data_IF_956463418540
#
_entry.id   IF_956463418540
#
_cell.length_a   1.000
_cell.length_b   1.000
_cell.length_c   1.000
_cell.angle_alpha   90.00
_cell.angle_beta   90.00
_cell.angle_gamma   90.00
#
_symmetry.space_group_name_H-M   'P 1'
#
loop_
_entity.id
_entity.type
_entity.pdbx_description
1 polymer ?
#
# COMPACT_ATOMS: atom_id res chain seq x y z
N UNK A 1 15.19 -33.78 -5.67
CA UNK A 1 14.89 -34.81 -6.94
C UNK A 1 13.65 -34.24 -7.49
N UNK A 2 13.39 -34.04 -8.48
CA UNK A 2 12.30 -33.65 -9.17
C UNK A 2 11.72 -35.00 -9.79
N UNK A 3 10.55 -35.92 -9.09
CA UNK A 3 10.11 -36.88 -9.49
C UNK A 3 9.21 -36.65 -10.72
N UNK A 4 9.75 -37.33 -11.95
CA UNK A 4 9.00 -37.24 -13.23
C UNK A 4 8.29 -38.59 -13.46
N UNK A 5 6.86 -37.86 -12.94
CA UNK A 5 5.65 -38.42 -13.37
C UNK A 5 5.60 -38.97 -14.87
N UNK A 6 6.52 -39.92 -15.09
CA UNK A 6 5.76 -40.60 -16.30
C UNK A 6 4.76 -41.38 -16.78
N UNK A 7 4.29 -40.31 -17.60
CA UNK A 7 2.58 -40.30 -17.37
C UNK A 7 2.65 -41.12 -18.98
N UNK A 8 2.23 -42.62 -18.89
CA UNK A 8 2.13 -43.27 -19.77
C UNK A 8 0.61 -43.25 -20.69
N UNK A 9 0.64 -42.57 -21.79
CA UNK A 9 -0.53 -42.23 -21.93
C UNK A 9 -2.00 -43.45 -22.32
N UNK A 10 -3.27 -42.57 -22.11
CA UNK A 10 -4.44 -43.50 -22.11
C UNK A 10 -5.28 -41.90 -22.95
N UNK A 11 -5.36 -42.29 -24.13
CA UNK A 11 -5.94 -40.90 -25.18
C UNK A 11 -7.14 -40.94 -24.35
N UNK A 12 -7.97 -39.66 -24.12
CA UNK A 12 -8.82 -38.98 -24.14
C UNK A 12 -9.25 -38.72 -22.29
N UNK A 13 -8.65 -38.90 -21.30
CA UNK A 13 -9.05 -38.23 -20.13
C UNK A 13 -8.66 -36.69 -19.66
N UNK A 14 -9.23 -36.04 -19.18
CA UNK A 14 -8.97 -34.62 -18.81
C UNK A 14 -8.07 -34.53 -18.10
N UNK A 15 -6.93 -34.20 -18.38
CA UNK A 15 -5.96 -33.73 -17.36
C UNK A 15 -6.26 -33.40 -16.12
N UNK A 16 -7.22 -32.06 -16.23
CA UNK A 16 -8.16 -31.25 -15.38
C UNK A 16 -9.04 -31.78 -14.28
N UNK A 17 -9.00 -33.31 -14.50
CA UNK A 17 -10.10 -33.78 -13.77
C UNK A 17 -9.21 -34.64 -12.76
N UNK A 18 -7.81 -35.29 -12.99
CA UNK A 18 -7.24 -35.57 -12.28
C UNK A 18 -6.79 -35.80 -10.82
N UNK A 19 -7.00 -36.10 -9.47
CA UNK A 19 -7.01 -35.60 -8.52
C UNK A 19 -6.13 -34.81 -7.69
N UNK A 20 -4.28 -35.77 -8.17
CA UNK A 20 -3.40 -35.64 -7.88
C UNK A 20 -2.57 -34.03 -8.36
N UNK A 21 -3.18 -33.62 -10.05
CA UNK A 21 -3.59 -32.37 -10.72
C UNK A 21 -4.44 -31.24 -9.67
N UNK A 22 -5.61 -31.95 -8.89
CA UNK A 22 -5.95 -31.03 -8.29
C UNK A 22 -5.28 -30.30 -7.31
N UNK A 23 -4.70 -31.30 -6.45
CA UNK A 23 -4.14 -31.15 -4.85
C UNK A 23 -2.64 -30.32 -5.40
N UNK A 24 -1.93 -30.78 -6.67
CA UNK A 24 -0.86 -29.94 -7.16
C UNK A 24 -1.69 -28.21 -7.16
N UNK A 25 -2.59 -27.97 -7.84
CA UNK A 25 -2.70 -26.70 -8.10
C UNK A 25 -3.49 -26.22 -6.56
N UNK A 26 -3.59 -26.85 -5.56
CA UNK A 26 -4.45 -26.84 -4.69
C UNK A 26 -3.16 -25.71 -3.58
N UNK A 27 -1.94 -26.81 -3.16
CA UNK A 27 -1.12 -26.33 -2.91
C UNK A 27 -0.20 -25.07 -3.43
N UNK A 28 -0.13 -24.95 -4.77
CA UNK A 28 0.43 -23.90 -5.49
C UNK A 28 -0.29 -22.88 -5.00
N UNK A 29 -1.64 -22.37 -4.25
CA UNK A 29 -2.56 -21.80 -4.59
C UNK A 29 -2.34 -21.35 -2.99
N UNK A 30 -2.36 -21.85 -2.36
CA UNK A 30 -2.15 -22.23 -0.73
C UNK A 30 -0.61 -21.63 -0.29
N UNK A 31 0.67 -21.93 -0.87
CA UNK A 31 1.89 -21.48 -1.04
C UNK A 31 1.51 -19.79 -1.58
N UNK A 32 1.14 -19.57 -2.20
CA UNK A 32 0.85 -17.98 -2.91
C UNK A 32 0.18 -17.21 -2.18
N UNK A 33 -0.92 -17.95 -1.49
CA UNK A 33 -1.60 -16.99 -0.54
C UNK A 33 -0.49 -16.80 0.98
N UNK A 34 0.20 -17.54 1.00
CA UNK A 34 0.98 -17.67 2.39
C UNK A 34 1.90 -16.20 2.02
N UNK A 35 2.60 -16.61 1.09
CA UNK A 35 3.90 -15.72 0.58
C UNK A 35 3.17 -14.32 0.86
N UNK A 36 2.31 -13.85 0.22
CA UNK A 36 1.19 -12.68 0.09
C UNK A 36 0.45 -12.05 1.73
N UNK A 37 0.22 -12.65 2.29
CA UNK A 37 0.11 -12.51 3.70
C UNK A 37 1.02 -12.00 4.73
N UNK A 38 2.15 -13.13 4.87
CA UNK A 38 4.06 -13.01 4.96
C UNK A 38 4.24 -11.32 5.12
N UNK A 39 4.18 -11.00 3.10
CA UNK A 39 4.87 -9.77 2.85
C UNK A 39 4.09 -8.71 2.74
N UNK A 40 2.50 -8.92 3.13
CA UNK A 40 1.61 -8.04 3.42
C UNK A 40 2.20 -6.97 5.29
N UNK A 41 2.16 -8.56 5.80
CA UNK A 41 2.20 -8.29 7.43
C UNK A 41 3.68 -7.71 7.33
N UNK A 42 5.22 -8.04 6.80
CA UNK A 42 6.22 -6.97 7.00
C UNK A 42 6.04 -6.00 6.47
N UNK A 43 5.55 -5.73 4.90
CA UNK A 43 5.34 -4.36 4.95
C UNK A 43 4.51 -3.43 5.52
N UNK A 44 3.05 -3.92 6.14
CA UNK A 44 2.29 -3.35 7.35
C UNK A 44 3.68 -3.12 8.93
N UNK A 45 4.62 -3.52 9.06
CA UNK A 45 5.98 -3.43 9.89
C UNK A 45 6.79 -1.89 9.63
N UNK A 46 6.79 -2.68 8.73
CA UNK A 46 8.43 -1.06 8.19
C UNK A 46 7.31 -0.49 8.11
N UNK A 47 5.85 0.31 7.09
CA UNK A 47 5.70 1.19 7.40
C UNK A 47 5.20 1.92 8.81
N UNK A 48 4.85 0.69 9.86
CA UNK A 48 4.66 1.43 11.01
C UNK A 48 6.17 2.03 11.87
N UNK A 49 6.83 1.02 11.77
CA UNK A 49 8.21 1.56 11.74
C UNK A 49 8.91 3.39 11.55
N UNK A 50 8.52 2.97 9.95
CA UNK A 50 8.83 4.10 9.37
C UNK A 50 8.10 5.40 9.98
N UNK A 51 6.93 5.19 10.00
CA UNK A 51 5.78 6.11 10.88
C UNK A 51 6.74 7.04 12.05
N UNK A 52 7.73 6.45 12.38
CA UNK A 52 8.25 7.02 13.56
C UNK A 52 8.71 7.99 12.55
N UNK A 53 9.82 7.92 12.15
CA UNK A 53 10.55 9.12 11.42
C UNK A 53 9.62 10.52 11.20
N UNK A 54 9.36 11.02 11.78
CA UNK A 54 8.47 12.30 11.61
C UNK A 54 8.61 13.61 12.37
N UNK A 55 9.15 14.19 11.59
CA UNK A 55 9.43 15.99 11.81
C UNK A 55 7.92 16.75 12.09
N UNK A 56 8.07 17.90 13.16
CA UNK A 56 6.97 18.80 13.38
C UNK A 56 7.25 19.59 12.13
N UNK A 57 6.28 20.20 11.63
CA UNK A 57 6.34 21.31 10.36
C UNK A 57 5.06 21.88 10.58
N UNK A 58 5.15 23.35 10.82
CA UNK A 58 4.00 23.94 10.69
C UNK A 58 2.95 23.66 11.06
N UNK A 59 2.69 23.15 12.52
CA UNK A 59 1.23 22.30 13.39
C UNK A 59 0.61 20.99 12.66
N UNK A 60 1.44 20.59 11.14
CA UNK A 60 1.71 18.76 11.10
C UNK A 60 2.54 18.28 11.16
N UNK A 61 2.83 17.20 10.62
CA UNK A 61 4.26 16.23 10.69
C UNK A 61 3.98 15.67 9.49
N UNK A 62 5.85 16.09 8.89
CA UNK A 62 6.09 15.33 7.75
C UNK A 62 6.60 13.90 8.30
N UNK A 63 6.58 12.79 7.32
CA UNK A 63 7.14 12.01 7.43
C UNK A 63 7.32 10.87 5.78
N UNK A 64 8.15 10.18 5.80
CA UNK A 64 8.42 9.05 4.83
C UNK A 64 7.38 7.97 4.97
N UNK A 65 6.31 7.65 6.24
CA UNK A 65 5.83 6.75 5.96
C UNK A 65 4.79 6.49 4.38
N UNK A 66 4.43 7.99 4.24
CA UNK A 66 3.36 7.67 2.82
C UNK A 66 4.51 7.04 1.89
N UNK A 67 5.76 7.07 1.38
CA UNK A 67 6.29 6.50 0.64
C UNK A 67 6.27 5.35 0.54
N UNK A 68 6.46 4.47 1.65
CA UNK A 68 6.56 3.14 2.10
C UNK A 68 4.85 2.45 1.85
N UNK A 69 3.48 3.61 1.94
CA UNK A 69 2.50 3.16 1.87
C UNK A 69 2.41 3.48 0.28
N UNK A 70 2.89 3.86 -0.94
CA UNK A 70 2.74 3.54 -2.25
C UNK A 70 3.50 2.43 -2.79
N UNK A 71 4.66 2.07 -1.88
CA UNK A 71 5.87 1.20 -2.33
C UNK A 71 4.72 -0.06 -2.10
N UNK A 72 4.27 -0.25 -0.82
CA UNK A 72 3.43 -1.77 -0.40
C UNK A 72 2.18 -1.94 -1.38
N UNK A 73 1.99 -0.49 -2.32
CA UNK A 73 0.68 -0.70 -3.26
C UNK A 73 1.51 -1.24 -4.38
N UNK A 74 2.49 -0.66 -4.86
CA UNK A 74 3.25 -1.16 -6.34
C UNK A 74 3.65 -2.59 -6.12
N UNK A 75 4.17 -3.14 -4.63
CA UNK A 75 4.80 -4.07 -4.50
C UNK A 75 3.22 -5.32 -4.76
N UNK A 76 2.72 -5.26 -4.00
CA UNK A 76 1.78 -5.82 -3.31
C UNK A 76 0.62 -6.12 -4.25
N UNK A 77 0.45 -5.10 -5.08
CA UNK A 77 -0.78 -4.83 -5.69
C UNK A 77 -2.00 -3.90 -4.95
N UNK A 78 -3.74 -4.03 -5.29
CA UNK A 78 -4.30 -2.78 -4.48
C UNK A 78 -4.89 -3.66 -3.69
N UNK A 79 -5.21 -4.99 -3.26
CA UNK A 79 -5.87 -4.68 -1.85
C UNK A 79 -4.70 -5.75 -1.04
N UNK A 80 -3.89 -6.23 -1.06
CA UNK A 80 -2.43 -6.80 -0.24
C UNK A 80 -1.23 -5.32 0.13
N UNK A 81 -1.11 -4.77 -0.81
CA UNK A 81 -0.61 -3.63 -0.67
C UNK A 81 -1.46 -2.33 0.14
N UNK A 82 -2.88 -2.23 -0.22
CA UNK A 82 -3.54 -1.41 0.74
C UNK A 82 -3.80 -1.55 2.11
N UNK A 83 -4.08 -2.92 2.39
CA UNK A 83 -4.04 -3.27 3.80
C UNK A 83 -2.59 -3.31 4.57
N UNK A 84 -1.55 -3.37 3.85
CA UNK A 84 -0.17 -3.21 4.52
C UNK A 84 -0.45 -1.85 4.63
N UNK A 85 -0.50 -0.78 3.89
CA UNK A 85 -0.28 0.47 4.38
C UNK A 85 -1.35 1.20 4.98
N UNK A 86 -2.50 0.55 5.23
CA UNK A 86 -3.60 0.76 6.18
C UNK A 86 -3.53 0.32 7.61
N UNK A 87 -2.93 -0.88 7.88
CA UNK A 87 -2.81 -1.56 8.98
C UNK A 87 -1.71 -1.11 9.83
N UNK A 88 -0.45 -1.27 8.84
CA UNK A 88 1.40 -0.33 9.16
C UNK A 88 0.74 1.11 10.35
N UNK A 89 -0.19 1.91 9.28
CA UNK A 89 -0.59 3.42 9.65
C UNK A 89 -1.49 3.26 10.80
N UNK A 90 -2.15 2.58 11.03
CA UNK A 90 -3.36 2.38 12.07
C UNK A 90 -2.55 1.64 12.66
N UNK A 91 -2.05 0.76 13.10
CA UNK A 91 -1.67 0.24 14.11
C UNK A 91 -0.42 1.13 14.63
N UNK A 92 0.36 2.06 14.14
CA UNK A 92 1.15 3.15 14.80
C UNK A 92 0.62 3.64 15.58
N UNK A 93 -0.73 4.65 14.92
CA UNK A 93 -1.57 5.58 15.50
C UNK A 93 -2.11 4.85 16.52
N UNK A 94 -2.90 3.30 16.72
CA UNK A 94 -3.12 2.80 18.02
C UNK A 94 -2.36 2.56 19.17
N UNK A 95 -1.02 2.50 18.74
CA UNK A 95 0.08 2.39 19.79
C UNK A 95 1.12 3.02 20.24
N UNK A 96 1.27 4.11 19.54
CA UNK A 96 2.65 5.23 19.89
C UNK A 96 1.35 6.59 19.22
N UNK A 97 0.62 6.23 18.85
CA UNK A 97 0.04 7.93 18.04
C UNK A 97 -0.85 8.65 19.15
N UNK A 98 -1.22 7.67 20.09
CA UNK A 98 -2.24 8.20 21.16
C UNK A 98 -3.71 8.60 20.56
N UNK A 99 -3.99 7.93 19.45
CA UNK A 99 -5.04 8.94 18.56
C UNK A 99 -6.63 7.66 18.93
N UNK A 100 -7.60 7.88 18.97
CA UNK A 100 -8.86 7.28 19.51
C UNK A 100 -9.22 6.14 17.94
N UNK A 101 -9.61 5.09 18.39
CA UNK A 101 -10.59 4.38 17.51
C UNK A 101 -10.58 4.94 16.41
N UNK A 102 -11.24 6.13 16.47
CA UNK A 102 -11.99 6.52 14.90
C UNK A 102 -11.12 6.90 14.25
N UNK A 103 -10.25 8.00 14.61
CA UNK A 103 -9.05 8.46 14.15
C UNK A 103 -8.32 7.13 13.14
N UNK A 104 -7.57 5.98 14.02
CA UNK A 104 -7.11 5.26 13.47
C UNK A 104 -7.92 4.32 12.38
N UNK A 105 -9.51 4.29 12.30
CA UNK A 105 -9.96 3.30 11.47
C UNK A 105 -9.67 4.47 10.07
N UNK A 106 -9.56 5.80 10.28
CA UNK A 106 -10.20 6.88 9.20
C UNK A 106 -8.54 6.81 8.79
N UNK A 107 -7.56 7.00 8.82
CA UNK A 107 -6.06 6.35 8.75
C UNK A 107 -6.23 5.52 8.21
N UNK A 108 -6.74 4.26 8.76
CA UNK A 108 -6.63 2.70 8.18
C UNK A 108 -7.16 2.99 6.72
N UNK A 109 -8.52 3.61 6.08
CA UNK A 109 -8.90 4.04 5.21
C UNK A 109 -8.60 4.48 3.99
N UNK A 110 -7.70 5.59 4.57
CA UNK A 110 -7.22 6.54 4.15
C UNK A 110 -6.08 5.63 3.52
N UNK A 111 -5.10 5.70 4.35
CA UNK A 111 -3.50 4.89 3.99
C UNK A 111 -4.35 3.74 2.82
N UNK A 112 -5.28 2.68 2.94
CA UNK A 112 -5.44 2.26 1.91
C UNK A 112 -5.83 2.51 0.55
N UNK A 113 -6.97 3.55 0.62
CA UNK A 113 -7.08 4.19 -0.18
C UNK A 113 -6.09 5.27 -1.30
N UNK A 114 -5.00 5.33 -0.70
CA UNK A 114 -3.72 5.78 -1.22
C UNK A 114 -3.15 4.99 -1.92
N UNK A 115 -2.69 3.74 -1.50
CA UNK A 115 -2.32 2.68 -1.57
C UNK A 115 -2.97 2.20 -3.01
N UNK A 116 -4.27 1.91 -2.82
CA UNK A 116 -4.94 1.83 -4.24
C UNK A 116 -5.33 1.99 -5.66
N UNK A 117 -5.50 3.73 -5.15
CA UNK A 117 -5.70 4.63 -6.22
C UNK A 117 -4.02 4.89 -6.62
N UNK A 118 -3.05 4.59 -6.36
CA UNK A 118 -2.02 4.71 -6.87
C UNK A 118 -1.71 3.32 -7.80
N UNK A 119 -2.22 1.83 -7.31
CA UNK A 119 -1.95 0.81 -7.98
C UNK A 119 -2.70 0.85 -9.28
N UNK A 120 -4.10 1.60 -9.20
CA UNK A 120 -5.08 1.58 -10.33
C UNK A 120 -4.69 2.39 -11.49
N UNK A 121 -3.95 2.85 -11.53
CA UNK A 121 -3.28 4.57 -12.24
C UNK A 121 -2.35 3.72 -12.77
N UNK A 122 -0.80 3.26 -11.75
CA UNK A 122 0.35 2.37 -12.26
C UNK A 122 0.34 1.05 -13.16
N UNK A 123 -0.68 0.52 -12.52
CA UNK A 123 -0.59 -0.85 -13.21
C UNK A 123 0.19 -1.60 -12.91
N UNK A 124 1.63 -1.66 -11.66
CA UNK A 124 2.46 -2.80 -12.29
C UNK A 124 2.81 -3.76 -12.80
N UNK A 125 1.70 -4.62 -13.00
CA UNK A 125 1.38 -5.78 -13.53
C UNK A 125 2.15 -5.63 -14.98
N UNK A 126 1.57 -4.98 -15.56
CA UNK A 126 1.37 -4.56 -17.13
C UNK A 126 2.94 -4.00 -17.53
N UNK A 127 3.92 -4.80 -17.65
CA UNK A 127 5.19 -4.87 -18.29
C UNK A 127 5.53 -3.81 -19.49
N UNK A 128 6.06 -2.97 -19.80
CA UNK A 128 6.45 -2.48 -21.42
C UNK A 128 6.88 -1.21 -21.45
N UNK A 129 7.07 -0.56 -22.09
CA UNK A 129 7.02 0.67 -22.70
C UNK A 129 6.39 1.38 -21.90
N UNK A 130 6.69 2.64 -20.91
CA UNK A 130 6.45 3.42 -20.29
C UNK A 130 5.80 3.00 -18.81
N UNK A 131 6.31 2.04 -18.24
CA UNK A 131 6.24 1.71 -16.63
C UNK A 131 6.51 2.60 -15.74
N UNK A 132 7.50 3.09 -15.96
CA UNK A 132 8.45 4.30 -14.90
C UNK A 132 7.33 5.39 -14.92
N UNK A 133 6.74 5.67 -16.33
CA UNK A 133 6.09 6.73 -16.36
C UNK A 133 4.48 6.55 -15.51
N UNK A 134 3.91 5.58 -15.89
CA UNK A 134 2.59 4.81 -15.44
C UNK A 134 3.39 4.73 -13.80
N UNK A 135 4.00 4.55 -13.16
CA UNK A 135 4.13 3.93 -11.56
C UNK A 135 4.11 5.86 -10.91
N UNK A 136 5.10 6.69 -11.74
CA UNK A 136 5.02 8.16 -11.26
C UNK A 136 3.50 8.61 -11.28
N UNK A 137 2.86 8.71 -12.49
CA UNK A 137 1.18 9.05 -12.48
C UNK A 137 0.84 8.19 -11.19
N UNK A 138 0.51 7.13 -11.00
CA UNK A 138 0.11 6.29 -9.84
C UNK A 138 0.31 7.12 -8.89
N UNK A 139 1.85 7.09 -8.51
CA UNK A 139 2.25 7.74 -7.03
C UNK A 139 1.77 8.97 -6.81
N UNK A 140 1.58 9.95 -8.01
CA UNK A 140 0.89 11.50 -7.99
C UNK A 140 -0.38 10.89 -7.24
N UNK A 141 -1.23 10.44 -8.31
CA UNK A 141 -2.32 10.26 -7.80
C UNK A 141 -2.83 10.20 -6.78
N UNK A 142 -2.24 8.68 -6.19
CA UNK A 142 -2.03 7.71 -4.76
C UNK A 142 -1.96 9.31 -3.56
N UNK A 143 -0.67 10.62 -3.80
CA UNK A 143 -0.20 10.91 -2.74
C UNK A 143 -1.22 11.92 -3.19
N UNK A 144 -1.91 12.33 -3.81
CA UNK A 144 -2.99 13.81 -3.90
C UNK A 144 -4.46 13.20 -3.14
N UNK A 145 -4.78 11.95 -3.80
CA UNK A 145 -5.77 11.38 -2.96
C UNK A 145 -5.70 11.18 -1.24
N UNK A 146 -5.01 11.04 -1.10
CA UNK A 146 -4.39 10.90 0.87
C UNK A 146 -4.46 12.34 0.45
N UNK A 147 -4.18 13.43 0.18
CA UNK A 147 -4.02 14.84 0.60
C UNK A 147 -5.67 15.29 0.69
N UNK A 148 -6.21 15.10 0.06
CA UNK A 148 -7.83 15.65 -0.29
C UNK A 148 -8.54 14.60 1.18
N UNK A 149 -8.23 13.08 1.05
CA UNK A 149 -8.72 12.58 2.20
C UNK A 149 -8.23 13.40 4.06
N UNK A 150 -7.03 13.41 3.76
CA UNK A 150 -6.63 14.06 4.98
C UNK A 150 -7.47 15.86 5.25
N UNK A 151 -7.25 16.48 4.11
CA UNK A 151 -8.18 17.82 4.76
C UNK A 151 -9.51 17.21 4.84
N UNK A 152 -10.19 16.62 3.89
CA UNK A 152 -11.50 15.79 4.16
C UNK A 152 -11.64 15.79 5.98
N UNK A 153 -10.89 14.79 6.04
CA UNK A 153 -10.52 14.19 7.90
C UNK A 153 -10.63 15.31 8.57
N UNK A 154 -10.14 16.12 8.23
CA UNK A 154 -9.85 17.84 9.02
C UNK A 154 -10.56 18.45 9.21
N UNK A 155 -11.54 18.98 8.29
CA UNK A 155 -12.73 19.37 8.04
C UNK A 155 -13.96 18.77 8.81
N UNK A 156 -14.26 17.38 8.79
CA UNK A 156 -14.80 16.30 9.61
C UNK A 156 -14.91 17.21 10.95
N UNK A 157 -13.77 16.69 11.53
CA UNK A 157 -12.92 16.64 12.94
C UNK A 157 -13.45 18.14 13.38
N UNK A 158 -12.94 19.27 13.16
CA UNK A 158 -12.99 20.37 13.12
C UNK A 158 -14.54 21.31 13.35
N UNK A 159 -15.19 20.56 11.99
CA UNK A 159 -16.53 20.92 12.51
C UNK A 159 -17.24 20.62 13.13
N UNK A 160 -17.24 19.59 12.87
CA UNK A 160 -18.56 18.06 13.71
C UNK A 160 -17.79 17.43 14.78
N UNK A 161 -17.02 17.48 15.14
CA UNK A 161 -16.75 16.41 16.56
C UNK A 161 -16.34 17.62 17.71
N UNK A 162 -15.33 18.45 16.97
CA UNK A 162 -15.03 19.65 18.01
C UNK A 162 -15.96 20.78 17.87
N UNK A 163 -16.83 21.35 17.15
CA UNK A 163 -17.70 22.36 16.84
C UNK A 163 -17.20 23.64 16.38
N UNK A 164 -15.73 23.72 16.27
CA UNK A 164 -14.91 25.03 16.07
C UNK A 164 -16.33 25.74 15.20
N UNK A 165 -16.08 26.63 15.37
CA UNK A 165 -16.57 28.22 14.12
C UNK A 165 -15.77 27.80 12.52
N UNK A 166 -16.27 28.14 11.80
CA UNK A 166 -15.70 28.40 10.39
C UNK A 166 -14.50 28.36 10.09
N UNK A 167 -14.28 30.02 10.26
CA UNK A 167 -13.00 30.36 10.69
C UNK A 167 -11.67 29.87 11.17
N UNK A 168 -12.10 29.13 12.51
CA UNK A 168 -11.13 28.65 13.21
C UNK A 168 -10.77 27.29 11.92
N UNK A 169 -11.85 26.61 11.42
CA UNK A 169 -11.98 25.12 10.71
C UNK A 169 -10.61 25.89 9.87
N UNK A 170 -10.88 27.08 8.65
CA UNK A 170 -10.12 27.47 7.61
C UNK A 170 -9.09 27.63 7.64
N UNK A 171 -8.67 27.89 8.90
CA UNK A 171 -7.46 28.47 9.86
C UNK A 171 -6.27 27.11 9.48
N UNK A 172 -6.78 26.50 10.25
CA UNK A 172 -6.63 25.04 10.69
C UNK A 172 -6.04 23.90 9.44
N UNK A 173 -7.30 24.25 8.41
CA UNK A 173 -6.67 23.41 7.32
C UNK A 173 -5.50 24.02 6.37
N UNK A 174 -5.57 25.44 6.25
CA UNK A 174 -4.16 26.44 5.74
C UNK A 174 -3.43 26.26 6.24
N UNK A 175 -3.21 25.60 7.93
CA UNK A 175 -1.82 25.67 8.32
C UNK A 175 -1.36 24.13 8.02
N UNK A 176 -2.32 22.82 8.35
CA UNK A 176 -1.75 21.71 7.45
C UNK A 176 -1.53 21.41 6.60
N UNK A 177 -2.28 22.57 5.46
CA UNK A 177 -2.10 22.33 3.76
C UNK A 177 -0.66 22.03 3.61
N UNK A 178 0.59 22.91 3.54
CA UNK A 178 1.91 22.90 3.19
C UNK A 178 2.44 21.46 3.59
N UNK A 179 2.36 21.42 5.18
CA UNK A 179 2.56 20.02 5.43
C UNK A 179 2.65 18.72 4.67
N UNK A 180 1.28 18.61 4.24
CA UNK A 180 0.40 17.99 3.13
C UNK A 180 0.73 17.38 2.35
N UNK A 181 1.34 18.84 1.67
CA UNK A 181 1.51 18.82 -0.01
C UNK A 181 3.05 18.42 0.09
N UNK A 182 4.07 18.82 1.43
CA UNK A 182 5.23 19.02 1.30
C UNK A 182 5.93 16.74 1.54
N UNK A 183 4.39 16.37 2.29
CA UNK A 183 4.47 15.16 2.54
C UNK A 183 3.87 14.51 0.83
N UNK A 184 2.95 14.93 0.30
CA UNK A 184 2.75 14.15 -0.97
C UNK A 184 4.07 14.66 -1.99
N UNK A 185 4.68 15.29 -2.03
CA UNK A 185 5.74 15.39 -2.93
C UNK A 185 6.47 14.47 -2.75
N UNK A 186 7.20 14.31 -1.48
CA UNK A 186 8.14 13.55 -0.78
C UNK A 186 7.82 12.22 -1.47
N UNK A 187 6.85 11.95 -0.66
CA UNK A 187 6.03 10.66 -1.43
C UNK A 187 5.83 9.77 -2.82
N UNK A 188 5.63 10.69 -3.64
CA UNK A 188 5.67 10.47 -5.13
C UNK A 188 6.64 10.64 -5.78
N UNK A 189 7.99 11.27 -5.29
CA UNK A 189 9.55 10.89 -5.54
C UNK A 189 9.91 9.94 -4.88
N UNK A 190 10.55 9.48 -3.54
CA UNK A 190 10.35 8.62 -2.87
C UNK A 190 9.82 7.09 -3.36
N UNK A 191 8.65 6.74 -3.71
CA UNK A 191 7.94 5.49 -4.34
C UNK A 191 8.37 5.01 -5.25
N UNK A 192 8.78 6.12 -6.45
CA UNK A 192 9.09 5.17 -7.81
C UNK A 192 10.26 5.12 -7.79
N UNK A 193 11.35 5.65 -6.86
CA UNK A 193 12.81 5.44 -6.74
C UNK A 193 12.81 3.99 -5.82
N UNK A 194 12.37 3.34 -4.95
CA UNK A 194 12.04 2.27 -4.29
C UNK A 194 11.49 1.63 -4.83
N UNK A 195 10.63 1.56 -5.26
CA UNK A 195 10.17 0.64 -6.73
C UNK A 195 11.03 -0.03 -7.62
N UNK A 196 11.88 0.92 -8.10
CA UNK A 196 12.84 0.87 -9.24
C UNK A 196 13.97 -0.18 -8.36
N UNK A 197 14.53 0.63 -6.97
CA UNK A 197 15.77 -0.65 -6.34
C UNK A 197 15.29 -1.83 -6.13
N UNK A 198 14.15 -1.95 -5.41
CA UNK A 198 13.38 -2.74 -4.79
C UNK A 198 12.75 -4.40 -5.93
N UNK A 199 12.15 -3.85 -7.11
CA UNK A 199 11.63 -4.83 -7.90
C UNK A 199 12.53 -5.70 -8.44
N UNK A 200 13.58 -5.13 -9.21
CA UNK A 200 14.87 -6.18 -9.66
C UNK A 200 15.45 -7.59 -8.47
N UNK A 201 15.38 -7.39 -7.56
CA UNK A 201 15.58 -7.47 -6.35
C UNK A 201 14.79 -8.66 -5.98
N UNK A 202 13.59 -8.57 -5.94
CA UNK A 202 12.24 -9.25 -5.85
C UNK A 202 12.16 -10.28 -6.94
N UNK A 203 12.37 -9.64 -8.15
CA UNK A 203 12.18 -10.51 -9.43
C UNK A 203 13.39 -11.80 -9.37
N UNK A 204 14.67 -11.49 -9.17
CA UNK A 204 15.43 -12.00 -9.54
C UNK A 204 15.87 -13.13 -8.03
N UNK A 205 15.25 -13.15 -6.92
CA UNK A 205 14.99 -14.03 -5.77
C UNK A 205 13.26 -14.75 -6.23
N UNK A 206 12.90 -14.63 -7.47
CA UNK A 206 11.87 -15.10 -7.50
C UNK A 206 10.02 -15.11 -7.16
N UNK A 207 10.41 -14.00 -6.27
CA UNK A 207 9.46 -13.76 -5.45
C UNK A 207 8.48 -13.14 -5.75
N UNK A 208 8.53 -12.40 -7.11
CA UNK A 208 7.49 -11.09 -7.56
C UNK A 208 6.26 -12.25 -8.38
N UNK A 209 6.54 -13.71 -8.46
CA UNK A 209 6.00 -14.28 -9.34
C UNK A 209 5.05 -14.97 -8.21
N UNK A 210 5.29 -14.79 -7.06
CA UNK A 210 4.51 -15.23 -6.28
C UNK A 210 3.63 -14.90 -5.24
N UNK A 211 3.95 -13.18 -5.75
CA UNK A 211 3.32 -11.71 -5.08
C UNK A 211 1.83 -11.45 -6.16
#
# INVERSE_FOLDING_TARGET
>A
MPVYVIIIGTEGQNVKSCPAYREEISMKKENQSIYRITFTAVMAAIVCVVTFLRFPLLGSKVHFANAMCLLSGLLLGPVFGGLAAGLGSALYDALFGGYDLANCLITFVSKFAMAWVCVMLAQPKKEGKGLHARVVLGSIAGALSYVVLYMLKTFIYQRFVYGYPMDTTWATMLSKLPASLINAVAAFIAAPILYAAVRPALKNAGLLKKL
#
